data_IF_017889140375
#
_entry.id   IF_017889140375
#
_cell.length_a   1.000
_cell.length_b   1.000
_cell.length_c   1.000
_cell.angle_alpha   90.00
_cell.angle_beta   90.00
_cell.angle_gamma   90.00
#
_symmetry.space_group_name_H-M   'P 1'
#
loop_
_entity.id
_entity.type
_entity.pdbx_description
1 polymer ?
#
# COMPACT_ATOMS: atom_id res chain seq x y z
N UNK A 1 -47.55 33.14 -24.46
CA UNK A 1 -47.72 33.05 -22.80
C UNK A 1 -46.42 33.25 -22.88
N UNK A 2 -45.73 34.34 -22.13
CA UNK A 2 -44.37 34.48 -21.70
C UNK A 2 -43.97 33.64 -20.18
N UNK A 3 -42.94 32.28 -20.40
CA UNK A 3 -42.70 31.83 -19.53
C UNK A 3 -41.80 32.55 -18.77
N UNK A 4 -42.07 32.62 -17.42
CA UNK A 4 -41.67 33.79 -16.43
C UNK A 4 -39.96 32.25 -16.28
N UNK A 5 -38.92 32.71 -16.47
CA UNK A 5 -37.49 32.41 -16.37
C UNK A 5 -37.11 32.52 -14.99
N UNK A 6 -37.35 31.98 -14.26
CA UNK A 6 -36.90 31.38 -12.60
C UNK A 6 -35.73 31.53 -12.71
N UNK A 7 -34.83 32.75 -12.36
CA UNK A 7 -33.45 32.83 -12.21
C UNK A 7 -33.10 32.40 -10.54
N UNK A 8 -31.77 31.73 -10.43
CA UNK A 8 -31.31 30.93 -9.12
C UNK A 8 -30.95 32.70 -8.45
N UNK A 9 -31.60 32.85 -7.58
CA UNK A 9 -31.45 34.06 -6.33
C UNK A 9 -29.92 33.77 -5.79
N UNK A 10 -29.64 35.09 -5.18
CA UNK A 10 -28.24 35.74 -4.69
C UNK A 10 -28.60 34.24 -3.35
N UNK A 11 -29.83 34.01 -2.48
CA UNK A 11 -29.75 33.73 -1.61
C UNK A 11 -29.49 32.18 -1.74
N UNK A 12 -30.15 31.40 -2.51
CA UNK A 12 -29.60 29.67 -2.67
C UNK A 12 -28.38 29.69 -3.16
N UNK A 13 -27.67 30.58 -3.45
CA UNK A 13 -26.62 30.06 -3.79
C UNK A 13 -25.91 30.51 -2.24
N UNK A 14 -25.70 31.49 -1.13
CA UNK A 14 -25.16 31.78 -0.22
C UNK A 14 -25.28 30.65 1.04
N UNK A 15 -26.73 30.13 1.05
CA UNK A 15 -27.36 28.81 1.60
C UNK A 15 -26.23 27.97 0.79
N UNK A 16 -26.47 27.38 0.31
CA UNK A 16 -25.51 26.29 -0.57
C UNK A 16 -23.99 26.27 -0.05
N UNK A 17 -23.65 27.32 -0.43
CA UNK A 17 -21.68 27.46 -0.11
C UNK A 17 -21.90 27.38 1.61
N UNK A 18 -22.95 27.69 2.63
CA UNK A 18 -22.94 27.69 3.86
C UNK A 18 -22.92 26.57 4.50
N UNK A 19 -23.83 25.56 3.63
CA UNK A 19 -24.19 24.31 4.14
C UNK A 19 -23.11 23.46 3.55
N UNK A 20 -22.11 23.19 2.06
CA UNK A 20 -21.23 22.49 2.19
C UNK A 20 -19.98 23.30 3.09
N UNK A 21 -20.02 24.45 3.35
CA UNK A 21 -18.62 24.88 4.22
C UNK A 21 -19.16 24.03 5.71
N UNK A 22 -20.21 23.55 6.59
CA UNK A 22 -20.21 22.93 7.62
C UNK A 22 -20.06 22.07 7.38
N UNK A 23 -20.41 20.87 6.22
CA UNK A 23 -20.59 19.92 5.88
C UNK A 23 -18.64 19.36 5.96
N UNK A 24 -18.08 20.20 5.15
CA UNK A 24 -16.87 20.09 4.76
C UNK A 24 -15.83 20.39 5.76
N UNK A 25 -16.25 21.15 6.49
CA UNK A 25 -15.13 20.83 8.56
C UNK A 25 -15.75 19.36 9.12
N UNK A 26 -16.98 18.91 9.03
CA UNK A 26 -16.22 17.53 9.96
C UNK A 26 -16.04 16.28 8.97
N UNK A 27 -16.29 16.42 7.28
CA UNK A 27 -15.93 15.18 6.43
C UNK A 27 -14.82 15.62 6.20
N UNK A 28 -13.62 16.75 6.20
CA UNK A 28 -12.46 16.84 5.96
C UNK A 28 -11.05 15.75 6.81
N UNK A 29 -11.23 16.19 7.98
CA UNK A 29 -10.62 15.69 8.88
C UNK A 29 -10.61 13.75 8.89
N UNK A 30 -11.71 13.19 8.79
CA UNK A 30 -12.07 11.96 8.86
C UNK A 30 -11.73 11.41 7.17
N UNK A 31 -11.87 12.36 6.47
CA UNK A 31 -11.37 11.52 5.17
C UNK A 31 -9.89 11.62 5.19
N UNK A 32 -9.06 12.75 5.76
CA UNK A 32 -7.94 12.03 6.04
C UNK A 32 -7.02 10.98 6.52
N UNK A 33 -8.14 10.85 7.80
CA UNK A 33 -8.06 9.58 8.75
C UNK A 33 -7.84 7.86 7.67
N UNK A 34 -8.93 8.17 7.24
CA UNK A 34 -9.47 7.47 6.07
C UNK A 34 -8.77 6.79 5.10
N UNK A 35 -7.59 8.14 4.64
CA UNK A 35 -6.92 7.76 3.79
C UNK A 35 -5.96 7.35 4.31
N UNK A 36 -4.95 7.60 5.80
CA UNK A 36 -4.10 7.43 5.89
C UNK A 36 -4.20 5.73 6.30
N UNK A 37 -5.46 5.63 6.97
CA UNK A 37 -5.84 3.80 7.24
C UNK A 37 -5.41 3.21 6.12
N UNK A 38 -6.29 3.25 5.12
CA UNK A 38 -6.33 2.66 3.46
C UNK A 38 -4.55 2.25 3.20
N UNK A 39 -3.88 3.40 3.03
CA UNK A 39 -2.35 3.41 2.87
C UNK A 39 -1.66 2.07 3.84
N UNK A 40 -2.06 2.22 5.02
CA UNK A 40 -1.51 1.38 6.13
C UNK A 40 -2.37 0.04 6.16
N UNK A 41 -3.51 0.16 5.59
CA UNK A 41 -3.67 -1.47 4.98
C UNK A 41 -3.40 -2.14 3.72
N UNK A 42 -3.17 -1.02 2.62
CA UNK A 42 -2.76 -1.71 1.44
C UNK A 42 -1.25 -1.67 1.78
N UNK A 43 -0.19 -1.53 2.87
CA UNK A 43 1.29 -1.85 3.21
C UNK A 43 1.12 -3.23 3.29
N UNK A 44 -0.14 -3.32 4.73
CA UNK A 44 -0.37 -4.48 5.26
C UNK A 44 -0.34 -5.74 4.28
N UNK A 45 -1.49 -5.57 3.61
CA UNK A 45 -2.12 -6.31 2.55
C UNK A 45 -0.22 -6.98 1.92
N UNK A 46 0.15 -6.16 1.38
CA UNK A 46 1.29 -6.08 0.68
C UNK A 46 2.86 -7.00 1.51
N UNK A 47 2.51 -6.58 2.74
CA UNK A 47 3.39 -7.48 4.07
C UNK A 47 3.09 -8.74 3.93
N UNK A 48 1.97 -9.28 3.93
CA UNK A 48 1.25 -10.36 3.98
C UNK A 48 1.72 -11.15 2.93
N UNK A 49 1.44 -10.82 1.63
CA UNK A 49 1.93 -11.46 0.19
C UNK A 49 3.59 -11.26 0.80
N UNK A 50 4.04 -10.68 0.94
CA UNK A 50 5.55 -10.96 1.62
C UNK A 50 6.00 -12.25 2.27
N UNK A 51 5.66 -12.22 3.27
CA UNK A 51 5.43 -13.15 4.46
C UNK A 51 5.04 -14.69 3.51
N UNK A 52 4.22 -14.57 2.83
CA UNK A 52 3.98 -16.31 1.68
C UNK A 52 4.70 -16.23 0.79
N UNK A 53 5.47 -15.09 0.08
CA UNK A 53 6.54 -15.34 -0.64
C UNK A 53 7.67 -15.59 -0.01
N UNK A 54 8.03 -15.62 1.06
CA UNK A 54 9.25 -16.01 1.21
C UNK A 54 9.46 -17.39 1.81
N UNK A 55 7.82 -17.64 2.76
CA UNK A 55 7.32 -19.34 2.84
C UNK A 55 7.03 -20.07 1.78
N UNK A 56 6.53 -20.02 0.33
CA UNK A 56 6.61 -20.69 -1.02
C UNK A 56 7.96 -20.53 -1.25
N UNK A 57 8.90 -19.85 -1.39
CA UNK A 57 10.28 -19.58 -1.96
C UNK A 57 11.15 -20.94 -1.03
N UNK A 58 10.91 -20.64 0.17
CA UNK A 58 11.78 -21.61 1.12
C UNK A 58 11.05 -23.32 0.46
N UNK A 59 9.60 -23.31 0.72
CA UNK A 59 9.64 -25.03 -0.04
C UNK A 59 9.58 -24.80 -0.75
N UNK A 60 9.73 -24.46 -1.67
CA UNK A 60 10.16 -24.65 -3.12
C UNK A 60 11.88 -25.06 -3.27
N UNK A 61 12.91 -24.68 -2.32
CA UNK A 61 14.07 -24.45 -2.30
C UNK A 61 14.26 -26.17 -1.65
N UNK A 62 13.89 -25.89 -0.49
CA UNK A 62 13.72 -27.47 -0.05
C UNK A 62 13.15 -28.86 -0.83
N UNK A 63 12.19 -28.37 -1.38
CA UNK A 63 11.28 -29.63 -2.45
C UNK A 63 12.71 -30.08 -3.55
N UNK A 64 13.14 -28.65 -3.99
CA UNK A 64 14.00 -28.69 -5.72
C UNK A 64 12.87 -28.29 -6.66
N UNK A 65 11.65 -28.01 -6.06
CA UNK A 65 10.66 -27.75 -7.33
C UNK A 65 10.79 -26.50 -8.03
N UNK A 66 11.40 -25.40 -7.84
CA UNK A 66 11.94 -24.09 -8.02
C UNK A 66 13.57 -24.30 -8.54
N UNK A 67 13.47 -24.08 -9.77
CA UNK A 67 14.74 -24.07 -10.20
C UNK A 67 15.01 -22.69 -11.26
N UNK A 68 16.08 -21.91 -10.90
CA UNK A 68 17.29 -22.21 -9.97
C UNK A 68 16.34 -22.00 -8.80
N UNK A 69 16.77 -22.33 -7.75
CA UNK A 69 16.79 -22.57 -6.17
C UNK A 69 17.37 -20.96 -5.78
N UNK A 70 16.75 -19.71 -6.01
CA UNK A 70 17.61 -18.85 -5.53
C UNK A 70 17.03 -18.52 -3.77
N UNK A 71 17.72 -18.21 -2.78
CA UNK A 71 17.24 -18.21 -1.90
C UNK A 71 16.90 -16.66 -1.68
N UNK A 72 16.01 -15.58 -0.87
CA UNK A 72 15.70 -15.00 -0.52
C UNK A 72 17.25 -14.46 0.08
N UNK A 73 17.92 -13.13 0.02
CA UNK A 73 18.78 -12.71 0.45
C UNK A 73 19.01 -10.98 0.39
N UNK A 74 17.98 -10.61 -0.01
CA UNK A 74 17.72 -9.11 -0.92
C UNK A 74 16.40 -8.75 -0.91
N UNK A 75 15.96 -7.26 -1.00
CA UNK A 75 14.89 -7.01 -1.55
C UNK A 75 14.78 -7.13 -2.98
N UNK A 76 15.59 -7.19 -3.83
CA UNK A 76 15.32 -7.44 -5.05
C UNK A 76 14.19 -8.83 -5.49
N UNK A 77 15.59 -9.90 -4.87
CA UNK A 77 14.92 -10.94 -4.61
C UNK A 77 13.51 -10.96 -4.32
N UNK A 78 13.07 -10.84 -2.85
CA UNK A 78 11.61 -10.65 -1.94
C UNK A 78 10.76 -9.99 -2.77
N UNK A 79 11.32 -8.86 -3.91
CA UNK A 79 10.04 -8.10 -4.86
C UNK A 79 9.82 -9.13 -6.18
N UNK A 80 10.84 -9.97 -6.15
CA UNK A 80 10.78 -11.11 -7.55
C UNK A 80 10.13 -12.26 -7.35
N UNK A 81 9.86 -12.51 -5.98
CA UNK A 81 9.36 -13.76 -5.04
C UNK A 81 7.93 -13.47 -4.93
N UNK A 82 7.65 -12.21 -5.14
CA UNK A 82 6.16 -11.85 -4.97
C UNK A 82 4.65 -11.86 -6.18
N UNK A 83 5.47 -12.47 -7.43
CA UNK A 83 5.44 -12.32 -8.73
C UNK A 83 3.84 -12.58 -8.78
N UNK A 84 3.12 -11.30 -9.27
CA UNK A 84 3.18 -10.19 -9.76
C UNK A 84 4.09 -9.07 -8.96
N UNK A 85 4.93 -7.90 -8.93
CA UNK A 85 5.37 -7.14 -8.18
C UNK A 85 3.79 -6.53 -8.47
N UNK A 86 4.31 -5.79 -6.48
CA UNK A 86 3.10 -4.79 -6.21
C UNK A 86 3.93 -3.50 -6.77
N UNK A 87 2.29 -3.37 -7.20
CA UNK A 87 2.72 -1.70 -7.62
C UNK A 87 3.35 -0.43 -6.91
N UNK A 88 4.24 0.28 -7.82
CA UNK A 88 5.11 1.26 -7.03
C UNK A 88 5.59 1.05 -5.85
N UNK A 89 5.81 -0.47 -5.44
CA UNK A 89 7.11 -1.16 -4.57
C UNK A 89 8.63 -1.13 -5.45
N UNK A 90 9.26 -0.43 -4.94
CA UNK A 90 10.81 -0.76 -5.55
C UNK A 90 11.64 -1.42 -4.51
N UNK A 91 12.95 -2.11 -5.07
CA UNK A 91 13.99 -2.69 -3.98
C UNK A 91 15.26 -1.82 -4.16
N UNK A 92 15.65 -1.36 -2.61
CA UNK A 92 17.24 -1.39 -2.45
C UNK A 92 18.01 -2.05 -1.43
N UNK A 93 19.12 -2.27 -1.80
CA UNK A 93 19.62 -3.82 -0.93
C UNK A 93 18.79 -4.17 0.00
N UNK A 94 18.75 -4.82 1.02
CA UNK A 94 18.04 -5.87 1.41
C UNK A 94 16.52 -5.29 2.19
N UNK A 95 15.63 -4.16 1.32
CA UNK A 95 14.79 -3.47 1.75
C UNK A 95 13.82 -3.13 0.12
N UNK A 96 12.25 -3.63 0.69
CA UNK A 96 11.39 -3.21 -0.71
C UNK A 96 10.71 -1.73 0.27
N UNK A 97 10.11 -1.00 -0.56
CA UNK A 97 9.69 0.25 -0.04
C UNK A 97 8.58 0.64 -1.24
N UNK A 98 7.79 1.73 -0.56
CA UNK A 98 6.82 2.70 -1.43
C UNK A 98 6.71 3.86 -0.74
N UNK A 99 6.68 5.57 -1.16
CA UNK A 99 6.76 6.55 -0.46
C UNK A 99 5.18 7.29 -1.02
N UNK A 100 4.05 7.46 -0.26
CA UNK A 100 3.20 7.90 -0.87
C UNK A 100 2.65 9.01 0.40
N UNK A 101 2.94 10.14 -0.60
CA UNK A 101 2.88 11.55 0.24
C UNK A 101 4.19 11.67 0.81
N UNK A 102 4.41 11.91 2.04
CA UNK A 102 5.11 11.73 2.95
C UNK A 102 5.78 10.56 3.96
N UNK A 103 4.64 9.66 3.70
CA UNK A 103 5.46 8.91 4.76
C UNK A 103 6.05 7.38 3.52
N UNK A 104 6.96 6.80 3.70
CA UNK A 104 7.72 5.43 3.35
C UNK A 104 7.37 4.31 4.41
N UNK A 105 6.40 3.52 2.96
CA UNK A 105 6.13 2.18 4.04
C UNK A 105 7.18 1.05 3.16
N UNK A 106 8.02 0.47 4.31
CA UNK A 106 9.72 -0.17 4.17
C UNK A 106 9.19 -1.80 4.81
N UNK A 107 9.08 -2.69 3.78
CA UNK A 107 9.17 -4.42 4.27
C UNK A 107 11.29 -4.35 4.01
N UNK A 108 11.68 -5.05 5.37
CA UNK A 108 13.34 -5.03 4.95
C UNK A 108 13.30 -6.66 5.12
N UNK A 109 14.70 -7.63 4.21
CA UNK A 109 14.61 -9.28 4.41
C UNK A 109 15.96 -8.49 5.75
N UNK A 110 15.35 -9.20 7.15
CA UNK A 110 16.50 -8.96 8.00
C UNK A 110 17.06 -10.27 8.16
N UNK A 111 16.66 -11.06 8.10
CA UNK A 111 17.56 -12.17 7.76
C UNK A 111 17.73 -13.18 6.60
N UNK A 112 18.63 -13.51 5.70
CA UNK A 112 18.76 -14.27 4.67
C UNK A 112 17.78 -15.36 4.85
N UNK A 113 17.38 -15.94 3.93
CA UNK A 113 16.92 -17.73 3.53
C UNK A 113 18.24 -18.71 3.59
N UNK A 114 17.97 -19.19 4.52
CA UNK A 114 19.36 -20.64 4.52
C UNK A 114 18.49 -21.83 4.19
N UNK A 115 18.99 -22.59 3.56
CA UNK A 115 19.00 -24.19 3.54
C UNK A 115 17.63 -24.76 4.68
N UNK A 116 18.15 -24.03 5.73
CA UNK A 116 17.74 -24.47 7.33
C UNK A 116 15.74 -24.00 7.27
N UNK A 117 16.18 -22.63 6.85
CA UNK A 117 15.00 -21.60 7.55
C UNK A 117 14.36 -20.60 6.46
N UNK A 118 13.37 -20.30 5.79
CA UNK A 118 13.25 -19.41 5.20
C UNK A 118 13.59 -17.46 5.86
N UNK A 119 13.51 -16.56 4.94
CA UNK A 119 14.17 -15.45 4.96
C UNK A 119 13.01 -15.22 6.03
N UNK A 120 13.62 -14.33 6.83
CA UNK A 120 12.71 -13.07 8.06
C UNK A 120 12.55 -11.84 7.27
N UNK A 121 11.76 -11.40 7.30
CA UNK A 121 11.23 -10.44 6.96
C UNK A 121 10.50 -9.56 8.44
N UNK A 122 10.60 -8.03 7.95
CA UNK A 122 10.29 -6.46 8.83
C UNK A 122 9.69 -5.76 8.30
N UNK A 123 8.72 -4.89 9.04
CA UNK A 123 8.47 -3.89 8.24
C UNK A 123 7.89 -2.58 9.00
N UNK A 124 8.07 -1.45 8.48
CA UNK A 124 8.44 -0.42 9.37
C UNK A 124 7.59 0.75 8.39
N UNK A 125 6.41 1.49 9.26
CA UNK A 125 5.54 2.75 9.18
C UNK A 125 5.39 3.15 10.38
#
# INVERSE_FOLDING_TARGET
MQARQSGFTLIELIMVIVILGALAVIALPRYIDLQGQAEVASADGVFGAAQAATAINFAGNISGAISPAAPITNGTELLGAMAPAPDGWTASGAAISRTIGSTTYTITVSAAETAAAPATITKSW
#
